data_IF_665476680748
#
_entry.id   IF_665476680748
#
_cell.length_a   1.000
_cell.length_b   1.000
_cell.length_c   1.000
_cell.angle_alpha   90.00
_cell.angle_beta   90.00
_cell.angle_gamma   90.00
#
_symmetry.space_group_name_H-M   'P 1'
#
loop_
_entity.id
_entity.type
_entity.pdbx_description
1 polymer ?
#
# COMPACT_ATOMS: atom_id res chain seq x y z
N UNK A 1 12.43 46.22 -36.47
CA UNK A 1 11.53 45.19 -36.92
C UNK A 1 12.48 43.91 -36.42
N UNK A 2 12.53 43.52 -35.32
CA UNK A 2 13.32 42.60 -34.57
C UNK A 2 13.08 41.48 -35.12
N UNK A 3 13.82 40.49 -35.86
CA UNK A 3 14.00 39.17 -36.02
C UNK A 3 14.08 38.43 -35.11
N UNK A 4 13.48 37.77 -34.18
CA UNK A 4 13.01 36.50 -32.85
C UNK A 4 13.03 35.00 -33.84
N UNK A 5 14.09 34.75 -33.06
CA UNK A 5 14.49 33.26 -33.81
C UNK A 5 13.45 32.48 -33.52
N UNK A 6 12.43 32.32 -34.32
CA UNK A 6 11.60 31.68 -34.28
C UNK A 6 11.78 29.93 -34.18
N UNK A 7 12.16 29.33 -33.16
CA UNK A 7 12.80 27.87 -32.90
C UNK A 7 11.54 27.43 -32.80
N UNK A 8 11.07 25.91 -32.98
CA UNK A 8 9.94 25.24 -32.61
C UNK A 8 10.40 24.91 -31.35
N UNK A 9 9.15 25.05 -30.13
CA UNK A 9 9.53 24.67 -28.75
C UNK A 9 9.64 23.10 -29.06
N UNK A 10 10.52 22.60 -28.03
CA UNK A 10 10.98 21.36 -27.82
C UNK A 10 10.08 20.05 -27.37
N UNK A 11 8.43 20.82 -27.09
CA UNK A 11 7.26 19.93 -27.08
C UNK A 11 6.94 19.60 -28.63
N UNK A 12 6.90 20.37 -29.78
CA UNK A 12 6.48 20.22 -31.06
C UNK A 12 7.37 19.42 -31.86
N UNK A 13 8.57 19.45 -31.40
CA UNK A 13 9.76 18.54 -31.90
C UNK A 13 8.98 16.95 -31.60
N UNK A 14 8.95 16.90 -30.37
CA UNK A 14 8.63 15.68 -29.48
C UNK A 14 7.35 15.22 -30.14
N UNK A 15 6.55 16.10 -30.67
CA UNK A 15 5.19 15.33 -31.40
C UNK A 15 5.39 14.76 -32.62
N UNK A 16 6.78 16.04 -33.36
CA UNK A 16 6.49 15.43 -34.76
C UNK A 16 7.14 14.19 -34.74
N UNK A 17 8.23 13.63 -33.69
CA UNK A 17 8.53 12.45 -33.52
C UNK A 17 8.13 11.40 -33.40
N UNK A 18 7.01 11.31 -32.41
CA UNK A 18 6.53 10.67 -32.48
C UNK A 18 5.27 10.18 -33.42
N UNK A 19 4.26 11.67 -33.95
CA UNK A 19 3.70 11.53 -35.14
C UNK A 19 4.66 10.42 -36.26
N UNK A 20 5.84 10.72 -36.94
CA UNK A 20 6.65 10.42 -37.85
C UNK A 20 6.49 8.69 -37.21
N UNK A 21 7.12 8.05 -36.21
CA UNK A 21 7.11 7.02 -35.60
C UNK A 21 5.84 5.96 -35.91
N UNK A 22 4.72 6.99 -35.61
CA UNK A 22 3.29 6.11 -35.65
C UNK A 22 2.92 5.44 -37.01
N UNK A 23 3.66 6.79 -37.91
CA UNK A 23 3.34 7.13 -39.69
C UNK A 23 3.89 5.71 -40.91
N UNK A 24 5.41 5.49 -39.66
CA UNK A 24 5.97 4.65 -40.21
C UNK A 24 5.49 3.12 -39.56
N UNK A 25 5.13 2.73 -38.51
CA UNK A 25 4.46 1.57 -38.15
C UNK A 25 3.20 1.26 -39.19
N UNK A 26 2.47 2.06 -39.39
CA UNK A 26 1.35 1.71 -40.04
C UNK A 26 1.56 1.83 -41.42
N UNK A 27 2.60 2.28 -42.64
CA UNK A 27 3.28 2.44 -43.76
C UNK A 27 3.99 0.63 -43.85
N UNK A 28 4.74 0.11 -42.86
CA UNK A 28 5.63 -0.60 -42.80
C UNK A 28 4.73 -1.82 -43.11
N UNK A 29 3.70 -2.36 -44.32
CA UNK A 29 3.46 -3.53 -44.41
C UNK A 29 4.40 -4.83 -44.25
N UNK A 30 3.56 -5.40 -43.38
CA UNK A 30 4.52 -6.86 -42.88
C UNK A 30 4.77 -7.86 -44.61
N UNK A 31 6.12 -8.04 -44.94
CA UNK A 31 6.44 -8.31 -46.04
C UNK A 31 5.15 -10.16 -45.64
N UNK A 32 5.04 -10.61 -46.96
CA UNK A 32 4.16 -11.66 -46.76
C UNK A 32 5.38 -12.96 -46.47
N UNK A 33 4.98 -14.07 -45.23
CA UNK A 33 5.88 -14.85 -44.64
C UNK A 33 6.25 -15.42 -45.72
N UNK A 34 7.66 -16.38 -46.25
CA UNK A 34 8.41 -17.20 -47.01
C UNK A 34 7.29 -18.82 -47.20
N UNK A 35 6.53 -19.22 -47.51
CA UNK A 35 6.18 -20.13 -47.82
C UNK A 35 7.26 -21.21 -46.94
N UNK A 36 6.69 -21.91 -46.45
CA UNK A 36 7.48 -23.39 -45.49
C UNK A 36 7.43 -24.20 -46.67
N UNK A 37 8.68 -24.50 -47.48
CA UNK A 37 9.37 -25.74 -47.72
C UNK A 37 9.04 -26.63 -46.41
N UNK A 38 8.32 -28.15 -46.94
CA UNK A 38 8.47 -28.81 -45.84
C UNK A 38 9.91 -29.90 -46.28
N UNK A 39 10.66 -29.76 -45.34
CA UNK A 39 12.16 -30.61 -45.28
C UNK A 39 11.55 -32.08 -45.72
N UNK A 40 12.18 -32.91 -45.86
CA UNK A 40 11.59 -34.73 -45.80
C UNK A 40 12.09 -34.54 -44.17
N UNK A 41 11.07 -35.19 -43.54
CA UNK A 41 11.44 -36.13 -42.39
C UNK A 41 12.41 -37.65 -42.66
N UNK A 42 13.59 -37.44 -42.54
CA UNK A 42 14.42 -38.63 -42.68
C UNK A 42 14.05 -38.79 -40.91
N UNK A 43 14.00 -40.31 -40.65
CA UNK A 43 13.90 -40.72 -39.38
C UNK A 43 15.06 -41.23 -39.10
N UNK A 44 15.53 -40.75 -37.19
CA UNK A 44 16.38 -41.52 -36.69
C UNK A 44 16.05 -43.34 -36.71
N UNK A 45 17.40 -43.41 -36.89
CA UNK A 45 17.89 -44.89 -36.39
C UNK A 45 18.55 -45.27 -35.12
N UNK A 46 17.50 -46.51 -34.88
CA UNK A 46 17.46 -46.99 -33.99
C UNK A 46 18.67 -47.03 -33.07
N UNK A 47 19.50 -46.65 -31.63
CA UNK A 47 20.57 -47.49 -30.86
C UNK A 47 21.55 -46.12 -29.89
N UNK A 48 20.49 -46.45 -28.75
CA UNK A 48 21.73 -46.64 -27.99
C UNK A 48 21.13 -46.39 -26.52
N UNK A 49 20.68 -47.39 -25.66
CA UNK A 49 19.93 -47.48 -24.53
C UNK A 49 21.22 -47.06 -23.88
N UNK A 50 21.20 -45.94 -22.91
CA UNK A 50 20.91 -45.84 -21.21
C UNK A 50 20.42 -45.50 -20.48
N UNK A 51 19.60 -46.47 -19.42
CA UNK A 51 18.85 -46.66 -18.19
C UNK A 51 19.58 -45.49 -17.18
N UNK A 52 19.12 -44.91 -16.79
CA UNK A 52 19.35 -44.01 -15.39
C UNK A 52 18.73 -43.77 -14.47
N UNK A 53 18.48 -44.78 -13.72
CA UNK A 53 17.75 -44.67 -12.20
C UNK A 53 17.80 -43.29 -11.56
N UNK A 54 16.33 -42.96 -10.68
CA UNK A 54 16.40 -41.94 -10.32
C UNK A 54 17.12 -42.61 -8.74
N UNK A 55 17.62 -41.31 -7.87
CA UNK A 55 17.94 -41.44 -6.44
C UNK A 55 16.57 -41.29 -5.83
N UNK A 56 16.50 -41.87 -5.10
CA UNK A 56 15.53 -41.95 -3.81
C UNK A 56 15.19 -40.97 -2.78
N UNK A 57 14.03 -40.59 -2.63
CA UNK A 57 13.95 -39.87 -1.45
C UNK A 57 14.74 -40.33 -0.08
N UNK A 58 14.85 -39.71 0.88
CA UNK A 58 15.27 -39.93 2.07
C UNK A 58 14.17 -39.17 3.37
N UNK A 59 13.87 -40.13 3.88
CA UNK A 59 13.37 -40.21 5.37
C UNK A 59 12.39 -39.18 6.08
N UNK A 60 11.06 -39.48 6.30
CA UNK A 60 10.67 -39.33 7.72
C UNK A 60 11.67 -39.24 8.85
N UNK A 61 11.55 -38.22 9.61
CA UNK A 61 12.02 -38.43 10.94
C UNK A 61 11.36 -37.30 12.00
N UNK A 62 10.36 -38.83 12.37
CA UNK A 62 9.68 -37.98 14.09
C UNK A 62 11.20 -37.34 14.78
N UNK A 63 10.26 -36.71 15.58
CA UNK A 63 10.61 -37.40 17.86
C UNK A 63 9.30 -37.40 18.05
N UNK A 64 9.23 -38.17 18.94
CA UNK A 64 8.43 -38.19 19.95
C UNK A 64 9.33 -38.31 21.30
N UNK A 65 8.58 -38.01 22.48
CA UNK A 65 9.25 -38.02 24.09
C UNK A 65 10.23 -37.12 24.27
N UNK A 66 9.52 -35.88 25.28
CA UNK A 66 8.53 -36.53 26.56
C UNK A 66 9.31 -35.54 27.73
N UNK A 67 8.52 -35.24 28.77
CA UNK A 67 7.76 -35.60 29.64
C UNK A 67 8.06 -33.99 31.03
N UNK A 68 7.96 -34.21 31.83
CA UNK A 68 7.67 -33.50 33.25
C UNK A 68 6.77 -32.25 33.47
N UNK A 69 5.91 -32.50 33.92
CA UNK A 69 5.28 -32.04 35.21
C UNK A 69 5.54 -31.11 36.24
N UNK A 70 4.45 -29.96 36.91
CA UNK A 70 4.44 -29.57 37.93
C UNK A 70 3.32 -28.37 37.81
N UNK A 71 2.08 -28.54 38.71
CA UNK A 71 1.83 -28.43 39.68
C UNK A 71 2.26 -27.14 40.30
N UNK A 72 0.76 -26.72 40.43
CA UNK A 72 0.31 -26.44 41.53
C UNK A 72 0.30 -24.71 41.69
N UNK A 73 -1.09 -23.88 41.74
CA UNK A 73 -1.33 -23.31 43.36
C UNK A 73 -2.16 -21.91 42.98
N UNK A 74 -3.36 -22.60 43.39
CA UNK A 74 -4.52 -21.77 43.18
C UNK A 74 -4.56 -21.04 45.14
N UNK A 75 -4.77 -19.59 45.53
CA UNK A 75 -4.92 -19.04 46.46
C UNK A 75 -6.53 -18.82 46.18
N UNK A 76 -7.55 -19.33 47.24
CA UNK A 76 -7.33 -19.05 48.57
C UNK A 76 -7.50 -17.96 49.17
N UNK A 77 -9.08 -17.31 49.41
CA UNK A 77 -9.73 -16.34 50.32
C UNK A 77 -9.39 -16.64 51.43
N UNK A 78 -10.08 -15.63 51.72
CA UNK A 78 -10.60 -15.71 53.39
C UNK A 78 -12.20 -15.12 53.45
N UNK A 79 -12.65 -16.15 53.81
CA UNK A 79 -14.07 -15.88 54.10
C UNK A 79 -13.63 -15.67 56.31
N UNK A 80 -14.09 -14.40 56.90
CA UNK A 80 -13.94 -13.69 57.80
C UNK A 80 -15.10 -12.68 58.36
N UNK A 81 -15.94 -13.72 58.77
CA UNK A 81 -17.40 -13.24 59.80
C UNK A 81 -16.28 -13.23 61.29
N UNK A 82 -16.91 -12.24 62.64
CA UNK A 82 -18.41 -12.33 62.44
C UNK A 82 -18.92 -10.25 63.09
N UNK A 83 -20.33 -10.34 63.09
CA UNK A 83 -21.09 -10.03 63.39
C UNK A 83 -20.33 -8.62 64.95
N UNK A 84 -20.60 -7.18 64.51
CA UNK A 84 -20.17 -6.42 66.13
C UNK A 84 -21.78 -6.81 66.82
N UNK A 85 -21.73 -6.70 68.07
CA UNK A 85 -23.16 -6.60 68.80
C UNK A 85 -23.38 -5.52 69.25
N UNK A 86 -24.82 -4.96 68.84
CA UNK A 86 -24.96 -3.50 69.85
C UNK A 86 -24.86 -3.52 71.30
N UNK A 87 -24.40 -2.84 71.68
CA UNK A 87 -23.88 -2.38 73.02
C UNK A 87 -25.67 -1.50 74.14
N UNK A 88 -25.77 -2.52 74.67
CA UNK A 88 -27.57 -2.35 75.54
C UNK A 88 -27.20 -1.08 76.55
N UNK A 89 -28.08 -0.35 76.67
CA UNK A 89 -28.40 0.84 77.53
C UNK A 89 -28.28 0.64 78.74
N UNK A 90 -27.43 1.60 79.97
CA UNK A 90 -27.82 1.56 81.65
C UNK A 90 -28.57 1.85 81.65
N UNK A 91 -29.58 1.18 82.36
CA UNK A 91 -31.03 0.96 82.96
C UNK A 91 -30.33 2.18 84.86
N UNK A 92 -30.83 3.01 84.66
CA UNK A 92 -30.76 3.78 86.26
C UNK A 92 -31.21 3.09 87.46
N UNK A 93 -30.57 3.06 88.40
CA UNK A 93 -31.01 2.57 89.84
C UNK A 93 -31.08 3.29 90.51
N UNK A 94 -32.42 3.89 91.01
CA UNK A 94 -33.74 4.74 91.80
C UNK A 94 -32.34 4.26 93.55
N UNK A 95 -31.51 5.18 93.57
CA UNK A 95 -30.49 5.70 95.65
C UNK A 95 -31.99 5.98 95.96
N UNK A 96 -32.01 4.99 97.00
CA UNK A 96 -32.90 5.99 98.00
C UNK A 96 -32.22 6.62 99.34
N UNK A 97 -33.45 8.03 98.70
CA UNK A 97 -32.79 9.48 99.59
C UNK A 97 -34.14 8.91 100.87
N UNK A 98 -33.55 7.89 101.52
CA UNK A 98 -34.97 8.37 102.80
C UNK A 98 -33.84 7.82 104.25
N UNK A 99 -32.66 8.05 104.16
CA UNK A 99 -31.89 7.75 105.18
C UNK A 99 -31.09 8.47 106.40
N UNK A 100 -31.33 9.90 105.59
CA UNK A 100 -30.02 10.78 106.28
C UNK A 100 -31.53 11.25 107.45
N UNK A 101 -32.67 11.08 107.50
CA UNK A 101 -33.49 12.14 108.42
C UNK A 101 -34.00 10.84 109.59
N UNK A 102 -33.72 9.62 109.60
CA UNK A 102 -34.13 8.91 110.69
C UNK A 102 -33.37 8.96 112.21
N UNK A 103 -32.31 9.35 112.54
CA UNK A 103 -31.59 9.54 113.61
C UNK A 103 -32.21 11.04 114.20
N UNK A 104 -32.43 11.94 113.54
CA UNK A 104 -32.77 13.27 113.87
C UNK A 104 -34.44 13.24 114.39
N UNK A 105 -35.11 12.56 113.43
CA UNK A 105 -36.56 12.06 113.91
C UNK A 105 -36.43 11.20 115.34
N UNK A 106 -35.75 10.05 115.72
CA UNK A 106 -35.28 9.18 117.07
C UNK A 106 -35.01 9.75 117.89
N UNK A 107 -34.13 10.76 117.84
CA UNK A 107 -33.27 12.11 119.27
C UNK A 107 -34.78 13.17 119.31
N UNK A 108 -35.62 13.74 118.18
CA UNK A 108 -36.66 14.34 118.86
C UNK A 108 -38.00 13.45 119.56
N UNK A 109 -38.30 12.52 119.12
CA UNK A 109 -38.92 10.81 119.64
C UNK A 109 -38.61 11.20 121.62
N UNK A 110 -37.30 10.97 121.50
CA UNK A 110 -36.60 10.55 122.66
C UNK A 110 -36.78 11.69 123.66
N UNK A 111 -36.31 13.16 123.17
CA UNK A 111 -36.89 14.22 123.89
C UNK A 111 -37.94 14.28 124.28
N UNK A 112 -38.98 14.25 123.32
CA UNK A 112 -40.49 14.17 123.85
C UNK A 112 -41.10 13.59 125.10
N UNK A 113 -40.38 12.16 124.62
CA UNK A 113 -41.02 11.10 125.30
C UNK A 113 -40.25 11.22 127.30
N UNK A 114 -38.51 11.61 127.07
CA UNK A 114 -38.60 12.02 128.52
C UNK A 114 -38.94 13.48 129.40
N UNK A 115 -39.53 14.15 128.39
CA UNK A 115 -40.43 15.39 128.83
C UNK A 115 -41.86 15.03 129.56
N UNK A 116 -42.21 14.10 129.06
CA UNK A 116 -43.73 13.23 129.23
C UNK A 116 -43.30 12.58 130.32
N UNK A 117 -42.63 12.16 130.85
CA UNK A 117 -41.82 11.07 131.39
C UNK A 117 -41.47 12.76 133.11
N UNK A 118 -40.96 13.37 132.43
CA UNK A 118 -40.75 14.33 133.55
C UNK A 118 -42.10 15.21 134.71
N UNK A 119 -43.18 15.66 133.60
CA UNK A 119 -44.37 16.03 133.95
C UNK A 119 -45.12 15.10 134.26
N UNK A 120 -44.99 13.63 134.26
CA UNK A 120 -45.22 12.46 134.85
C UNK A 120 -45.22 12.14 136.53
N UNK A 121 -43.51 12.84 136.54
CA UNK A 121 -43.40 12.87 137.77
C UNK A 121 -43.79 13.83 138.61
N UNK A 122 -43.95 14.96 137.96
CA UNK A 122 -43.98 16.00 138.68
C UNK A 122 -45.66 16.01 139.44
N UNK A 123 -46.30 15.58 138.59
CA UNK A 123 -48.25 15.21 139.37
C UNK A 123 -48.08 14.14 140.33
N UNK A 124 -47.33 13.56 140.82
CA UNK A 124 -46.86 12.38 142.24
C UNK A 124 -46.39 13.06 142.91
N UNK A 125 -45.88 14.22 143.52
CA UNK A 125 -45.01 14.57 144.47
C UNK A 125 -45.23 15.88 145.00
N UNK A 126 -45.98 15.80 145.99
CA UNK A 126 -46.23 17.01 147.28
C UNK A 126 -45.62 17.13 148.47
N UNK A 127 -44.38 17.54 147.88
CA UNK A 127 -43.43 18.00 149.26
C UNK A 127 -42.66 19.33 148.41
N UNK A 128 -42.87 21.12 148.87
CA UNK A 128 -42.04 21.92 148.87
C UNK A 128 -40.86 21.98 149.97
N UNK A 129 -39.50 22.42 149.15
CA UNK A 129 -38.71 22.44 149.61
C UNK A 129 -37.46 22.45 149.12
N UNK A 130 -37.43 21.24 148.09
CA UNK A 130 -36.02 20.91 147.17
C UNK A 130 -36.18 21.77 145.52
N UNK A 131 -37.11 22.71 145.78
CA UNK A 131 -37.64 22.73 144.38
C UNK A 131 -36.47 23.99 143.28
N UNK A 132 -35.77 24.54 144.68
CA UNK A 132 -34.84 25.71 144.08
C UNK A 132 -33.21 25.37 144.01
N UNK A 133 -32.82 24.30 144.12
CA UNK A 133 -31.64 23.46 143.56
C UNK A 133 -31.61 22.73 142.32
N UNK A 134 -32.85 22.36 142.39
CA UNK A 134 -33.18 21.75 141.29
C UNK A 134 -33.50 22.60 139.64
N UNK A 135 -34.48 23.25 140.23
CA UNK A 135 -34.09 24.59 139.14
C UNK A 135 -33.01 25.07 138.31
N UNK A 136 -32.01 25.54 139.48
CA UNK A 136 -31.01 25.90 138.71
C UNK A 136 -30.31 25.09 137.68
N UNK A 137 -30.23 23.50 137.78
CA UNK A 137 -29.44 22.46 137.48
C UNK A 137 -30.35 22.11 136.04
N UNK A 138 -31.75 22.38 136.25
CA UNK A 138 -32.50 22.38 134.58
C UNK A 138 -32.40 23.96 133.96
N UNK A 139 -32.52 24.32 134.81
CA UNK A 139 -32.12 26.12 133.93
C UNK A 139 -30.70 25.76 132.74
N UNK A 140 -29.96 24.93 133.73
CA UNK A 140 -28.18 25.09 132.96
C UNK A 140 -28.28 24.07 132.28
N UNK A 141 -28.96 22.97 132.54
CA UNK A 141 -29.21 22.32 131.59
C UNK A 141 -29.79 22.65 130.17
N UNK A 142 -31.02 23.33 130.58
CA UNK A 142 -31.85 24.31 129.29
C UNK A 142 -30.67 24.98 128.62
N UNK A 143 -30.21 25.85 129.27
CA UNK A 143 -29.23 26.57 128.21
C UNK A 143 -28.44 25.96 127.66
N UNK A 144 -27.41 25.03 127.93
CA UNK A 144 -26.79 23.68 127.32
C UNK A 144 -27.59 23.09 126.15
N UNK A 145 -28.84 22.42 126.74
CA UNK A 145 -29.43 22.37 125.33
C UNK A 145 -29.79 23.35 124.56
N UNK A 146 -29.81 24.61 124.54
CA UNK A 146 -29.97 25.17 123.53
C UNK A 146 -29.32 25.95 122.89
N UNK A 147 -27.58 25.57 123.51
CA UNK A 147 -26.61 25.80 122.80
C UNK A 147 -26.15 25.06 122.00
N UNK A 148 -26.15 23.84 122.47
CA UNK A 148 -26.49 22.39 121.71
C UNK A 148 -27.26 22.44 120.29
N UNK A 149 -28.36 22.87 120.50
CA UNK A 149 -29.00 22.62 119.25
C UNK A 149 -29.04 24.06 118.71
N UNK A 150 -28.42 25.00 118.85
CA UNK A 150 -27.97 26.37 117.82
C UNK A 150 -26.30 25.62 117.09
N UNK A 151 -25.65 24.94 117.91
CA UNK A 151 -24.46 24.38 117.36
C UNK A 151 -25.36 23.41 116.55
N UNK A 152 -25.95 22.35 116.61
CA UNK A 152 -26.25 21.63 115.55
C UNK A 152 -27.31 22.13 114.48
N UNK A 153 -28.09 23.11 114.90
CA UNK A 153 -28.65 23.92 113.81
C UNK A 153 -27.72 24.85 112.73
N UNK A 154 -26.31 25.39 113.31
CA UNK A 154 -25.45 25.85 112.41
C UNK A 154 -24.44 24.57 111.57
N UNK A 155 -24.41 23.43 112.22
CA UNK A 155 -23.72 22.22 111.32
C UNK A 155 -24.90 21.81 110.25
N UNK A 156 -26.33 21.55 110.65
CA UNK A 156 -27.12 21.50 109.56
C UNK A 156 -26.93 22.09 108.50
N UNK A 157 -27.51 23.41 108.58
CA UNK A 157 -27.17 25.02 107.43
C UNK A 157 -25.63 24.22 106.97
N UNK A 158 -24.30 24.82 107.70
CA UNK A 158 -23.57 24.19 106.98
C UNK A 158 -23.36 23.16 106.27
N UNK A 159 -23.97 21.84 106.53
CA UNK A 159 -23.88 20.26 105.65
C UNK A 159 -25.03 20.85 104.36
N UNK A 160 -26.01 21.86 104.80
CA UNK A 160 -27.00 21.86 103.67
C UNK A 160 -26.58 23.05 102.46
N UNK A 161 -25.40 23.73 102.86
CA UNK A 161 -25.24 24.46 101.94
C UNK A 161 -23.71 23.65 101.60
N UNK A 162 -22.94 22.99 102.11
CA UNK A 162 -22.35 22.13 101.26
C UNK A 162 -22.59 20.86 100.45
N UNK A 163 -23.72 20.60 100.79
CA UNK A 163 -24.89 19.38 99.85
C UNK A 163 -24.94 20.65 98.74
N UNK A 164 -25.65 22.00 98.78
CA UNK A 164 -25.57 22.52 97.99
C UNK A 164 -24.63 23.37 96.92
N UNK A 165 -23.65 23.21 97.33
CA UNK A 165 -22.23 23.08 96.49
C UNK A 165 -21.84 22.25 95.94
N UNK A 166 -21.97 21.09 96.44
CA UNK A 166 -22.10 19.84 95.85
C UNK A 166 -23.16 19.41 94.52
N UNK A 167 -24.13 19.58 94.93
CA UNK A 167 -25.23 19.57 93.73
C UNK A 167 -25.19 20.87 92.82
N UNK A 168 -24.57 21.59 92.88
CA UNK A 168 -24.11 22.66 91.80
C UNK A 168 -22.61 21.77 91.13
N UNK A 169 -21.85 21.73 91.77
CA UNK A 169 -20.58 20.87 91.25
C UNK A 169 -21.07 19.94 90.31
N UNK A 170 -21.96 19.27 90.95
CA UNK A 170 -22.40 18.09 89.88
C UNK A 170 -23.24 18.13 88.76
N UNK A 171 -24.03 19.29 89.19
CA UNK A 171 -25.08 19.40 87.67
C UNK A 171 -24.42 20.07 86.90
N UNK A 172 -22.70 20.96 87.33
CA UNK A 172 -22.16 21.58 86.07
C UNK A 172 -21.13 20.75 85.11
N UNK A 173 -21.12 19.40 86.21
CA UNK A 173 -20.37 18.15 85.81
C UNK A 173 -21.22 17.79 84.67
N UNK A 174 -22.53 17.55 85.08
CA UNK A 174 -23.66 16.48 84.23
C UNK A 174 -23.76 17.43 82.76
N UNK A 175 -24.23 18.73 83.13
CA UNK A 175 -23.77 19.85 81.78
C UNK A 175 -22.44 19.42 80.72
N UNK A 176 -21.57 19.62 81.49
CA UNK A 176 -20.47 19.22 80.41
C UNK A 176 -20.38 18.36 79.82
N UNK A 177 -20.50 16.85 80.43
CA UNK A 177 -20.79 15.79 79.86
C UNK A 177 -21.37 15.89 78.58
N UNK A 178 -22.93 16.17 79.00
CA UNK A 178 -23.73 16.30 78.28
C UNK A 178 -23.29 16.93 76.68
N UNK A 179 -22.90 18.19 77.19
CA UNK A 179 -22.67 18.47 75.92
C UNK A 179 -21.28 18.52 75.11
N UNK A 180 -20.14 17.44 76.12
CA UNK A 180 -19.06 16.87 75.31
C UNK A 180 -19.80 15.52 74.58
N UNK A 181 -20.28 15.00 74.91
CA UNK A 181 -21.59 14.02 74.55
C UNK A 181 -21.80 14.00 73.37
N UNK A 182 -23.14 15.53 73.24
CA UNK A 182 -23.43 16.15 72.07
C UNK A 182 -22.25 16.44 71.07
N UNK A 183 -21.08 17.10 71.05
CA UNK A 183 -20.41 17.48 70.36
C UNK A 183 -19.72 15.85 69.85
N UNK A 184 -19.54 15.14 70.34
CA UNK A 184 -18.88 13.89 69.96
C UNK A 184 -20.01 12.88 69.21
N UNK A 185 -21.39 13.43 69.64
CA UNK A 185 -22.48 12.55 68.40
C UNK A 185 -22.31 13.17 66.84
N UNK A 186 -22.31 14.81 67.19
CA UNK A 186 -22.01 15.72 66.16
C UNK A 186 -20.85 15.34 64.86
N UNK A 187 -20.01 15.26 65.42
CA UNK A 187 -18.51 14.49 65.00
C UNK A 187 -18.60 13.00 64.61
N UNK A 188 -19.23 12.56 65.26
CA UNK A 188 -19.68 10.88 64.52
C UNK A 188 -20.92 10.67 63.33
N UNK A 189 -21.58 12.13 63.09
CA UNK A 189 -22.11 12.37 62.39
C UNK A 189 -21.25 12.88 60.81
N UNK A 190 -20.79 13.61 60.97
CA UNK A 190 -19.97 14.38 60.07
C UNK A 190 -18.90 12.81 59.49
N UNK A 191 -18.56 12.16 60.41
CA UNK A 191 -17.83 11.45 59.67
C UNK A 191 -18.38 10.01 58.97
N UNK A 192 -19.64 9.49 59.58
CA UNK A 192 -20.80 8.48 58.81
C UNK A 192 -20.67 9.14 57.83
N UNK A 193 -21.04 10.41 57.27
CA UNK A 193 -21.36 11.33 56.39
C UNK A 193 -20.65 10.81 55.62
N UNK A 194 -19.18 11.73 55.70
CA UNK A 194 -17.53 11.38 54.94
C UNK A 194 -17.89 9.75 54.43
N UNK A 195 -17.88 8.94 55.29
CA UNK A 195 -17.99 7.44 54.89
C UNK A 195 -18.72 6.87 53.82
N UNK A 196 -19.95 7.59 54.26
CA UNK A 196 -20.86 7.46 52.95
C UNK A 196 -20.70 7.80 51.73
N UNK A 197 -19.87 8.98 51.59
CA UNK A 197 -19.00 9.98 50.63
C UNK A 197 -18.26 8.96 50.13
N UNK A 198 -17.78 8.14 50.77
CA UNK A 198 -16.24 7.32 49.93
C UNK A 198 -16.57 6.19 49.45
N UNK A 199 -17.84 5.58 50.26
CA UNK A 199 -18.49 4.45 49.76
C UNK A 199 -19.13 5.06 48.08
N UNK A 200 -20.12 5.55 48.15
CA UNK A 200 -20.15 5.96 47.39
C UNK A 200 -19.41 6.21 45.62
N UNK A 201 -18.50 7.05 46.05
CA UNK A 201 -17.16 7.30 45.01
C UNK A 201 -16.27 6.14 44.67
N UNK A 202 -16.26 5.00 45.70
CA UNK A 202 -15.56 3.45 45.67
C UNK A 202 -16.49 2.72 44.89
N UNK A 203 -17.95 2.77 44.72
CA UNK A 203 -19.14 2.27 44.26
C UNK A 203 -18.89 2.64 42.58
N UNK A 204 -18.44 4.22 42.45
CA UNK A 204 -18.42 4.65 41.25
C UNK A 204 -17.18 4.42 40.67
N UNK A 205 -15.97 4.34 41.04
CA UNK A 205 -15.09 4.05 40.41
C UNK A 205 -14.84 2.16 40.33
N UNK A 206 -15.53 1.72 41.10
CA UNK A 206 -15.72 -0.09 40.86
C UNK A 206 -16.71 -0.16 39.52
N UNK A 207 -17.83 0.92 38.87
CA UNK A 207 -18.38 0.65 37.90
C UNK A 207 -17.70 0.76 36.51
N UNK A 208 -17.01 2.10 36.83
CA UNK A 208 -16.34 2.63 35.76
C UNK A 208 -14.74 1.69 35.24
N UNK A 209 -14.37 0.56 36.35
CA UNK A 209 -13.35 -0.36 36.16
C UNK A 209 -14.20 -1.47 35.61
N UNK A 210 -15.34 -1.55 35.92
CA UNK A 210 -16.10 -2.69 35.17
C UNK A 210 -16.69 -2.49 34.00
N UNK A 211 -16.98 -1.44 33.71
CA UNK A 211 -17.13 -1.12 31.92
C UNK A 211 -16.08 -0.67 31.14
N UNK A 212 -14.61 -0.48 31.42
CA UNK A 212 -13.28 -0.31 31.08
C UNK A 212 -12.84 -1.41 30.79
N UNK A 213 -12.91 -2.66 31.56
CA UNK A 213 -12.38 -3.91 31.58
C UNK A 213 -12.82 -4.93 29.67
N UNK A 214 -13.92 -4.95 29.50
CA UNK A 214 -14.50 -5.38 28.63
C UNK A 214 -14.66 -4.82 27.65
N UNK A 215 -13.79 -2.98 27.25
CA UNK A 215 -12.94 -1.96 26.41
C UNK A 215 -11.86 -2.09 26.21
N UNK A 216 -11.30 -2.86 27.35
CA UNK A 216 -9.38 -3.26 27.06
C UNK A 216 -9.67 -4.40 26.60
N UNK A 217 -10.47 -5.68 26.47
CA UNK A 217 -10.26 -6.80 26.27
C UNK A 217 -10.56 -6.92 24.64
N UNK A 218 -12.07 -6.35 24.34
CA UNK A 218 -12.57 -5.72 23.14
C UNK A 218 -10.86 -5.38 22.34
N UNK A 219 -10.68 -4.14 22.64
CA UNK A 219 -9.83 -3.34 21.96
C UNK A 219 -7.83 -3.92 21.56
N UNK A 220 -7.58 -5.04 22.74
CA UNK A 220 -6.68 -6.37 22.71
C UNK A 220 -6.85 -7.07 21.57
N UNK A 221 -8.34 -7.74 21.12
CA UNK A 221 -8.57 -8.22 20.77
C UNK A 221 -8.43 -7.80 18.83
N UNK A 222 -9.10 -6.86 19.10
CA UNK A 222 -8.85 -5.87 17.52
C UNK A 222 -7.27 -5.53 17.29
N UNK A 223 -6.74 -5.08 18.12
CA UNK A 223 -5.10 -5.20 17.86
C UNK A 223 -4.33 -6.67 17.37
N UNK A 224 -4.99 -7.47 18.01
CA UNK A 224 -4.61 -9.01 17.89
C UNK A 224 -4.92 -9.42 16.41
N UNK A 225 -5.93 -9.49 15.69
CA UNK A 225 -6.79 -9.45 14.75
C UNK A 225 -6.03 -8.23 13.38
N UNK A 226 -5.97 -7.26 13.99
CA UNK A 226 -5.14 -6.05 13.21
C UNK A 226 -3.59 -6.75 13.06
N UNK A 227 -2.81 -7.11 14.22
CA UNK A 227 -1.68 -8.35 13.97
C UNK A 227 -2.16 -9.20 12.86
N UNK A 228 -2.38 -9.97 13.28
CA UNK A 228 -2.88 -10.98 12.13
C UNK A 228 -2.64 -10.78 10.68
N UNK A 229 -3.71 -9.78 10.67
CA UNK A 229 -3.90 -8.60 9.13
C UNK A 229 -2.42 -8.50 8.40
N UNK A 230 -1.85 -7.81 9.45
CA UNK A 230 -0.71 -7.52 8.89
C UNK A 230 0.46 -8.74 8.61
N UNK A 231 0.46 -9.68 9.08
CA UNK A 231 1.32 -10.70 8.76
C UNK A 231 0.58 -11.26 7.38
N UNK A 232 -0.38 -11.31 7.36
CA UNK A 232 -0.85 -11.96 6.14
C UNK A 232 -0.30 -11.06 4.81
N UNK A 233 -1.04 -9.62 4.76
CA UNK A 233 -0.23 -8.53 4.24
C UNK A 233 0.74 -8.87 3.85
N UNK A 234 2.00 -8.74 4.83
CA UNK A 234 3.36 -8.87 4.32
C UNK A 234 3.79 -10.40 3.96
N UNK A 235 3.23 -11.71 3.86
CA UNK A 235 3.89 -12.53 3.30
C UNK A 235 3.14 -12.14 1.63
N UNK A 236 1.70 -11.81 1.60
CA UNK A 236 1.39 -11.54 0.29
C UNK A 236 2.59 -10.21 -0.69
N UNK A 237 2.75 -9.26 -0.07
CA UNK A 237 3.68 -8.47 -0.42
C UNK A 237 4.98 -9.37 -0.89
N UNK A 238 5.35 -9.70 0.18
CA UNK A 238 7.24 -10.46 -0.02
C UNK A 238 6.35 -11.51 -1.29
N UNK A 239 5.48 -12.54 -1.64
CA UNK A 239 5.34 -13.38 -2.46
C UNK A 239 5.73 -12.37 -3.92
N UNK A 240 4.64 -11.24 -3.85
CA UNK A 240 4.64 -10.24 -5.10
C UNK A 240 5.96 -9.84 -4.99
N UNK A 241 6.55 -9.37 -4.41
CA UNK A 241 8.24 -9.12 -4.86
C UNK A 241 9.22 -9.78 -5.28
N UNK A 242 8.60 -10.99 -4.93
CA UNK A 242 9.77 -12.14 -5.29
C UNK A 242 9.26 -12.46 -7.50
N UNK A 243 7.74 -12.54 -7.63
CA UNK A 243 7.35 -12.59 -8.56
C UNK A 243 7.95 -11.37 -9.84
N UNK A 244 7.66 -10.03 -9.10
CA UNK A 244 8.16 -8.97 -9.81
C UNK A 244 9.86 -9.29 -9.90
N UNK A 245 10.78 -9.70 -9.20
CA UNK A 245 11.80 -9.54 -9.60
C UNK A 245 12.20 -11.22 -10.49
N UNK A 246 11.30 -11.69 -9.99
CA UNK A 246 11.68 -13.27 -11.09
C UNK A 246 10.90 -12.61 -12.42
N UNK A 247 10.23 -11.78 -12.85
CA UNK A 247 9.57 -10.92 -14.00
C UNK A 247 10.96 -9.93 -14.70
N UNK A 248 11.26 -9.10 -13.70
CA UNK A 248 12.94 -8.59 -14.50
C UNK A 248 14.07 -9.32 -14.58
N UNK A 249 14.34 -10.16 -14.07
CA UNK A 249 15.29 -10.94 -14.04
C UNK A 249 14.65 -11.61 -15.91
N UNK A 250 13.63 -12.46 -16.38
CA UNK A 250 13.23 -12.74 -17.50
C UNK A 250 13.05 -11.27 -18.50
N UNK A 251 13.12 -10.40 -18.20
CA UNK A 251 12.76 -9.34 -18.96
C UNK A 251 14.16 -8.88 -19.70
N UNK A 252 15.01 -8.79 -18.66
CA UNK A 252 16.63 -8.34 -18.57
C UNK A 252 17.60 -10.13 -19.17
N UNK A 253 16.76 -11.13 -19.61
CA UNK A 253 17.14 -12.00 -19.82
C UNK A 253 16.95 -12.11 -21.40
N UNK A 254 15.35 -12.00 -21.78
CA UNK A 254 14.79 -11.47 -23.01
C UNK A 254 15.56 -10.25 -23.58
N UNK A 255 16.08 -9.24 -22.70
CA UNK A 255 16.51 -7.94 -23.69
C UNK A 255 17.78 -8.35 -24.21
N UNK A 256 18.45 -9.10 -23.15
CA UNK A 256 20.09 -9.63 -23.75
C UNK A 256 19.86 -10.86 -25.44
N UNK A 257 18.77 -11.14 -25.46
CA UNK A 257 18.65 -12.45 -26.30
C UNK A 257 18.42 -11.30 -26.91
N UNK A 258 17.48 -10.10 -27.28
CA UNK A 258 17.40 -9.24 -28.79
C UNK A 258 18.40 -8.72 -28.98
N UNK A 259 19.57 -8.22 -28.04
CA UNK A 259 20.68 -7.54 -28.03
C UNK A 259 21.66 -8.34 -29.14
N UNK A 260 21.64 -9.57 -28.64
CA UNK A 260 22.53 -10.37 -29.45
C UNK A 260 21.94 -10.72 -30.96
N UNK A 261 20.37 -11.00 -31.10
CA UNK A 261 19.85 -11.21 -32.56
C UNK A 261 19.87 -9.53 -33.16
N UNK A 262 19.99 -8.75 -32.97
CA UNK A 262 20.19 -7.17 -33.27
C UNK A 262 21.45 -7.46 -33.84
N UNK A 263 23.11 -7.90 -33.13
CA UNK A 263 24.16 -8.05 -33.40
C UNK A 263 24.38 -9.15 -34.53
N UNK A 264 24.30 -10.27 -34.62
CA UNK A 264 24.06 -11.33 -35.67
C UNK A 264 23.37 -10.72 -36.36
N UNK A 265 22.25 -9.89 -36.95
CA UNK A 265 21.51 -9.60 -37.41
C UNK A 265 22.08 -8.42 -38.62
N UNK A 266 22.85 -7.58 -37.80
CA UNK A 266 24.03 -6.37 -38.08
C UNK A 266 25.06 -7.03 -38.94
N UNK A 267 26.02 -8.39 -38.57
CA UNK A 267 26.50 -8.96 -38.83
C UNK A 267 26.18 -9.28 -40.53
N UNK A 268 25.42 -10.51 -40.64
CA UNK A 268 24.48 -10.84 -41.40
C UNK A 268 24.15 -9.82 -43.05
N UNK A 269 23.88 -8.40 -42.25
CA UNK A 269 23.46 -7.25 -43.36
C UNK A 269 24.36 -7.14 -43.83
N UNK A 270 26.13 -6.39 -43.04
CA UNK A 270 27.03 -6.21 -43.15
C UNK A 270 27.99 -7.50 -44.69
N UNK A 271 27.68 -8.70 -44.16
CA UNK A 271 27.85 -9.79 -45.16
C UNK A 271 27.23 -9.34 -46.90
N UNK A 272 25.94 -9.08 -46.73
CA UNK A 272 25.34 -9.41 -47.98
C UNK A 272 25.43 -8.20 -48.33
N UNK A 273 25.93 -6.75 -47.71
CA UNK A 273 26.08 -5.86 -48.61
C UNK A 273 27.28 -6.08 -49.33
N UNK A 274 28.29 -6.93 -48.61
CA UNK A 274 29.96 -6.95 -49.44
C UNK A 274 29.45 -7.55 -50.40
N UNK A 275 28.83 -8.86 -50.35
CA UNK A 275 28.69 -10.03 -51.16
C UNK A 275 27.90 -9.26 -52.77
N UNK A 276 27.20 -8.12 -52.05
CA UNK A 276 26.42 -7.86 -53.63
C UNK A 276 27.30 -6.34 -54.23
N UNK A 277 28.42 -5.96 -53.17
CA UNK A 277 29.43 -5.08 -53.68
C UNK A 277 30.17 -5.86 -54.52
N UNK A 278 30.75 -7.32 -54.11
CA UNK A 278 31.27 -7.93 -54.87
C UNK A 278 30.75 -8.64 -56.03
N UNK A 279 30.05 -9.04 -56.76
CA UNK A 279 28.76 -9.60 -57.45
C UNK A 279 28.37 -8.34 -58.49
N UNK A 280 28.73 -6.95 -57.92
CA UNK A 280 28.44 -5.74 -59.02
C UNK A 280 29.75 -5.14 -59.65
N UNK A 281 30.95 -5.73 -58.93
CA UNK A 281 32.42 -5.82 -59.72
C UNK A 281 32.55 -6.75 -60.48
N UNK A 282 31.86 -8.02 -59.85
CA UNK A 282 32.45 -9.09 -61.45
C UNK A 282 31.43 -8.62 -62.35
N UNK A 283 30.34 -7.96 -62.55
CA UNK A 283 29.43 -7.68 -63.43
C UNK A 283 30.21 -6.60 -64.26
N UNK A 284 30.73 -5.68 -63.57
CA UNK A 284 31.66 -4.64 -64.54
C UNK A 284 32.54 -5.06 -65.27
N UNK A 285 33.33 -6.30 -64.31
CA UNK A 285 34.34 -7.08 -65.18
C UNK A 285 34.03 -7.65 -66.23
N UNK A 286 33.03 -8.18 -65.78
CA UNK A 286 32.31 -9.35 -67.42
C UNK A 286 32.20 -7.97 -68.53
N UNK A 287 31.15 -6.86 -68.21
CA UNK A 287 31.24 -6.02 -69.25
C UNK A 287 32.08 -5.80 -70.08
N UNK A 288 33.62 -5.11 -69.41
CA UNK A 288 34.76 -4.35 -70.27
C UNK A 288 34.80 -5.84 -70.28
N UNK A 289 35.26 -6.83 -70.22
CA UNK A 289 35.88 -8.18 -70.98
C UNK A 289 34.98 -8.42 -72.39
N UNK A 290 33.63 -8.17 -72.50
CA UNK A 290 33.13 -8.44 -73.09
C UNK A 290 33.34 -7.49 -74.30
N UNK A 291 33.29 -6.14 -73.60
CA UNK A 291 33.79 -5.16 -74.61
C UNK A 291 34.68 -5.21 -75.49
N UNK A 292 35.89 -5.24 -74.66
CA UNK A 292 37.07 -5.79 -75.59
C UNK A 292 37.38 -7.09 -76.21
N UNK A 293 36.97 -7.88 -75.75
CA UNK A 293 36.45 -9.19 -76.91
C UNK A 293 35.94 -8.62 -78.62
N UNK A 294 34.68 -8.17 -78.27
CA UNK A 294 34.02 -7.32 -79.47
C UNK A 294 35.00 -6.51 -80.42
N UNK A 295 35.89 -5.96 -79.74
CA UNK A 295 37.04 -4.48 -80.27
C UNK A 295 37.76 -5.76 -80.80
N UNK A 296 38.52 -6.24 -80.12
CA UNK A 296 39.70 -7.62 -80.87
C UNK A 296 38.51 -7.95 -82.19
N UNK A 297 38.13 -8.46 -81.74
CA UNK A 297 36.84 -9.41 -82.72
C UNK A 297 36.78 -8.41 -83.95
N UNK A 298 36.33 -7.46 -84.13
CA UNK A 298 36.12 -6.08 -84.77
C UNK A 298 37.02 -6.09 -85.83
N UNK A 299 37.97 -5.64 -85.17
CA UNK A 299 39.38 -5.50 -85.62
C UNK A 299 40.10 -6.47 -86.42
N UNK A 300 39.67 -7.67 -86.19
CA UNK A 300 40.06 -8.91 -86.51
C UNK A 300 39.46 -9.21 -87.90
N UNK A 301 38.35 -9.17 -87.90
CA UNK A 301 37.21 -9.79 -88.71
C UNK A 301 36.59 -8.62 -89.84
N UNK A 302 36.59 -7.07 -89.42
CA UNK A 302 36.22 -6.07 -90.39
C UNK A 302 37.19 -4.96 -91.01
N UNK A 303 38.08 -6.25 -91.72
CA UNK A 303 39.20 -5.36 -92.68
C UNK A 303 38.78 -4.47 -93.89
N UNK A 304 37.33 -5.02 -94.59
CA UNK A 304 37.08 -4.57 -95.55
C UNK A 304 35.80 -3.66 -95.34
N UNK A 305 35.65 -2.44 -96.58
CA UNK A 305 34.55 -1.43 -96.10
C UNK A 305 32.75 -2.11 -95.62
N UNK A 306 32.65 -3.35 -95.98
CA UNK A 306 31.46 -4.24 -95.43
C UNK A 306 31.82 -4.47 -93.84
N UNK A 307 33.05 -4.73 -93.73
CA UNK A 307 32.98 -4.74 -92.26
C UNK A 307 32.83 -3.32 -91.10
N UNK A 308 33.75 -2.51 -92.01
CA UNK A 308 33.55 -1.33 -91.27
C UNK A 308 31.68 -0.62 -91.33
N UNK A 309 30.99 -0.88 -92.24
CA UNK A 309 29.65 -0.79 -92.16
C UNK A 309 29.29 -1.24 -91.58
N UNK A 310 29.21 -2.99 -91.47
CA UNK A 310 28.34 -3.71 -90.25
C UNK A 310 28.61 -3.35 -89.05
N UNK A 311 29.80 -2.64 -88.56
CA UNK A 311 30.45 -2.41 -87.02
C UNK A 311 29.53 -0.75 -86.80
N UNK A 312 29.34 0.08 -88.06
CA UNK A 312 29.00 1.50 -88.04
C UNK A 312 27.42 1.06 -87.80
N UNK A 313 26.91 0.44 -88.42
CA UNK A 313 25.41 0.12 -88.20
C UNK A 313 25.31 -0.72 -87.10
N UNK A 314 26.11 -1.02 -86.43
CA UNK A 314 25.92 -1.77 -85.02
C UNK A 314 25.86 -1.01 -84.01
N UNK A 315 26.94 -0.02 -84.40
CA UNK A 315 27.24 1.10 -83.30
C UNK A 315 25.77 2.29 -83.03
N UNK A 316 25.68 2.79 -84.53
CA UNK A 316 24.48 3.09 -84.58
C UNK A 316 23.24 2.66 -83.74
N UNK A 317 22.81 1.50 -83.96
CA UNK A 317 21.62 0.70 -83.32
C UNK A 317 21.87 0.75 -82.30
N UNK A 318 23.27 0.13 -81.23
CA UNK A 318 23.13 0.15 -79.84
C UNK A 318 23.26 1.57 -79.33
N UNK A 319 23.61 2.84 -79.85
CA UNK A 319 23.03 4.66 -79.79
C UNK A 319 21.57 4.77 -79.98
N UNK A 320 21.16 3.67 -81.00
CA UNK A 320 19.58 4.52 -81.07
C UNK A 320 18.49 3.57 -79.50
N UNK A 321 19.62 2.34 -79.31
CA UNK A 321 18.53 1.32 -77.96
C UNK A 321 18.88 2.07 -76.83
N UNK A 322 20.34 2.87 -76.54
CA UNK A 322 20.44 3.80 -75.16
C UNK A 322 19.45 5.16 -75.84
N UNK A 323 19.13 5.71 -76.31
CA UNK A 323 17.70 6.73 -76.63
C UNK A 323 16.43 6.14 -76.30
N UNK A 324 15.99 5.12 -76.75
CA UNK A 324 14.50 5.27 -76.64
C UNK A 324 14.31 5.29 -74.87
N UNK A 325 15.34 5.16 -73.95
CA UNK A 325 14.46 5.74 -72.20
C UNK A 325 14.61 6.79 -72.06
N UNK A 326 15.38 7.71 -72.71
CA UNK A 326 15.58 9.15 -72.91
C UNK A 326 14.56 9.60 -74.02
N UNK A 327 13.96 9.77 -74.99
CA UNK A 327 13.09 9.77 -75.85
C UNK A 327 11.53 9.11 -75.44
N UNK A 328 11.55 8.30 -74.02
CA UNK A 328 10.51 7.50 -73.64
C UNK A 328 9.95 8.98 -72.69
N UNK A 329 10.60 9.80 -71.57
CA UNK A 329 10.97 10.94 -71.31
C UNK A 329 10.50 11.89 -71.94
N UNK A 330 10.41 11.96 -72.79
CA UNK A 330 9.62 13.39 -73.57
C UNK A 330 8.49 12.82 -74.56
N UNK A 331 8.37 11.61 -74.32
CA UNK A 331 6.74 11.37 -75.16
C UNK A 331 5.88 11.58 -74.58
N UNK A 332 4.61 12.61 -75.02
CA UNK A 332 3.67 13.02 -73.75
C UNK A 332 2.54 12.29 -73.95
N UNK A 333 2.05 11.46 -75.25
CA UNK A 333 1.40 10.61 -75.86
C UNK A 333 1.91 9.27 -75.78
N UNK A 334 0.61 8.74 -74.90
CA UNK A 334 0.54 7.09 -74.50
C UNK A 334 1.00 6.52 -76.01
N UNK A 335 0.32 6.67 -77.24
CA UNK A 335 0.53 5.84 -78.34
C UNK A 335 2.26 6.01 -78.71
N UNK A 336 2.67 6.77 -78.11
CA UNK A 336 4.38 7.31 -78.86
C UNK A 336 5.13 6.27 -77.82
N UNK A 337 4.66 6.33 -76.68
CA UNK A 337 5.37 5.27 -75.15
C UNK A 337 5.57 4.54 -75.91
N UNK A 338 4.06 3.45 -76.06
CA UNK A 338 3.68 2.53 -76.83
C UNK A 338 4.70 1.85 -77.97
N UNK A 339 5.08 2.83 -78.74
CA UNK A 339 5.80 2.63 -80.02
C UNK A 339 7.22 2.68 -79.30
N UNK A 340 7.80 3.72 -78.84
CA UNK A 340 9.07 3.44 -78.43
C UNK A 340 9.31 2.08 -77.70
N UNK A 341 8.35 2.13 -76.80
CA UNK A 341 9.15 0.69 -75.99
C UNK A 341 8.65 -1.07 -77.18
N UNK A 342 7.63 -0.94 -77.75
CA UNK A 342 8.29 -1.83 -79.41
C UNK A 342 9.25 -1.83 -79.76
N UNK A 343 9.60 -0.75 -80.02
CA UNK A 343 11.00 -0.28 -80.57
C UNK A 343 12.41 -0.61 -80.09
N UNK A 344 12.09 -0.78 -79.21
CA UNK A 344 13.24 -0.98 -77.81
C UNK A 344 13.51 -2.37 -78.15
N UNK A 345 12.71 -3.23 -78.55
CA UNK A 345 12.35 -4.43 -78.23
C UNK A 345 12.70 -5.33 -79.53
N UNK A 346 11.87 -4.50 -80.51
CA UNK A 346 13.04 -4.96 -81.84
C UNK A 346 14.56 -4.38 -82.40
N UNK A 347 14.60 -3.32 -82.10
CA UNK A 347 16.07 -3.01 -82.30
C UNK A 347 17.12 -3.88 -81.19
N UNK A 348 16.54 -4.30 -80.11
CA UNK A 348 16.91 -4.98 -79.34
C UNK A 348 17.16 -6.41 -79.79
N UNK A 349 15.99 -6.88 -80.54
CA UNK A 349 16.24 -8.07 -81.21
C UNK A 349 17.22 -8.31 -82.43
N UNK A 350 17.19 -7.26 -83.24
CA UNK A 350 17.62 -7.18 -84.24
C UNK A 350 19.66 -7.08 -83.70
N UNK A 351 19.70 -6.53 -82.32
CA UNK A 351 21.09 -6.64 -81.90
C UNK A 351 21.75 -8.22 -81.46
N UNK A 352 20.66 -8.87 -81.55
CA UNK A 352 21.37 -10.12 -80.87
C UNK A 352 20.53 -11.34 -82.15
N UNK A 353 20.43 -11.18 -83.46
CA UNK A 353 19.81 -11.78 -84.99
C UNK A 353 21.64 -11.77 -84.86
N UNK A 354 21.96 -12.85 -85.36
CA UNK A 354 23.11 -13.45 -86.12
C UNK A 354 23.03 -12.76 -87.67
N UNK A 355 23.71 -12.45 -87.90
CA UNK A 355 23.40 -11.55 -89.65
C UNK A 355 24.31 -12.77 -90.60
N UNK A 356 24.89 -13.63 -90.23
CA UNK A 356 24.80 -15.17 -90.94
C UNK A 356 23.88 -15.80 -91.05
N UNK A 357 23.10 -15.65 -90.34
CA UNK A 357 21.95 -16.98 -90.17
C UNK A 357 20.79 -16.13 -90.88
N UNK A 358 20.54 -16.96 -92.06
CA UNK A 358 19.40 -16.78 -93.02
C UNK A 358 18.04 -16.78 -92.39
N UNK A 359 17.89 -17.71 -91.36
CA UNK A 359 16.55 -17.85 -90.85
C UNK A 359 16.49 -17.28 -89.92
N UNK A 360 17.34 -16.67 -89.11
CA UNK A 360 16.74 -15.47 -88.25
C UNK A 360 16.49 -13.81 -89.01
N UNK A 361 16.96 -14.10 -90.42
CA UNK A 361 16.90 -12.73 -90.18
C UNK A 361 15.72 -12.78 -91.28
N UNK A 362 15.06 -14.20 -91.77
CA UNK A 362 13.89 -14.04 -92.19
C UNK A 362 13.00 -13.86 -91.18
N UNK A 363 12.98 -14.92 -89.86
CA UNK A 363 11.86 -14.72 -88.95
C UNK A 363 11.72 -13.28 -88.31
N UNK A 364 13.00 -12.54 -88.25
CA UNK A 364 12.80 -10.69 -88.03
C UNK A 364 12.09 -10.20 -89.22
N UNK A 365 12.75 -10.32 -90.32
CA UNK A 365 11.47 -9.63 -91.15
C UNK A 365 10.12 -10.18 -91.51
N UNK A 366 10.09 -11.49 -90.78
CA UNK A 366 8.59 -11.70 -90.68
C UNK A 366 7.88 -11.38 -89.60
N UNK A 367 8.58 -11.04 -88.26
CA UNK A 367 8.26 -10.03 -87.27
C UNK A 367 7.76 -8.85 -87.40
N UNK A 368 9.07 -8.16 -88.23
CA UNK A 368 8.52 -6.56 -88.52
C UNK A 368 7.69 -6.09 -89.13
N UNK A 369 6.99 -7.17 -89.96
CA UNK A 369 5.56 -6.92 -90.93
C UNK A 369 4.48 -7.82 -90.42
N UNK A 370 4.65 -8.63 -89.59
CA UNK A 370 3.47 -9.28 -88.34
C UNK A 370 2.79 -8.19 -87.68
N UNK A 371 4.00 -7.49 -86.89
CA UNK A 371 3.73 -6.40 -86.40
C UNK A 371 3.29 -5.41 -86.28
N UNK A 372 3.15 -4.56 -87.83
CA UNK A 372 2.99 -3.22 -88.43
C UNK A 372 3.40 -2.15 -87.72
N UNK A 373 4.39 -2.70 -87.21
CA UNK A 373 5.50 -1.49 -86.58
C UNK A 373 5.84 -0.15 -87.09
N UNK A 374 5.67 -0.42 -88.68
CA UNK A 374 6.21 0.39 -89.85
C UNK A 374 4.90 1.14 -89.92
N UNK A 375 3.92 0.64 -89.96
CA UNK A 375 2.71 1.48 -90.14
C UNK A 375 2.53 2.32 -88.85
N UNK A 376 2.59 1.40 -87.41
CA UNK A 376 2.59 2.61 -86.57
C UNK A 376 3.79 3.36 -86.05
N UNK A 377 4.85 3.48 -86.97
CA UNK A 377 5.52 4.71 -87.37
C UNK A 377 5.11 5.71 -87.98
N UNK A 378 4.40 5.13 -89.28
CA UNK A 378 3.79 6.30 -89.89
C UNK A 378 2.48 6.78 -89.51
N UNK A 379 1.72 6.55 -88.53
CA UNK A 379 0.89 6.83 -88.02
C UNK A 379 1.55 7.91 -87.02
N UNK A 380 2.43 8.03 -86.19
CA UNK A 380 3.04 8.61 -85.25
C UNK A 380 3.39 10.26 -86.09
N UNK A 381 4.45 9.49 -87.28
CA UNK A 381 5.15 10.38 -88.14
C UNK A 381 3.58 11.39 -88.64
N UNK A 382 2.85 10.86 -89.08
CA UNK A 382 1.67 11.37 -89.36
C UNK A 382 0.87 12.40 -88.22
N UNK A 383 1.35 12.29 -86.81
CA UNK A 383 0.83 13.27 -86.11
C UNK A 383 1.82 14.04 -85.72
N UNK A 384 0.97 15.61 -85.56
CA UNK A 384 1.85 17.08 -85.37
C UNK A 384 3.32 16.57 -84.09
N UNK A 385 4.11 16.19 -84.34
CA UNK A 385 5.39 16.09 -83.69
C UNK A 385 6.13 17.26 -83.45
N UNK A 386 6.22 17.75 -82.21
CA UNK A 386 6.51 19.15 -82.51
C UNK A 386 8.01 19.21 -82.11
N UNK A 387 8.83 17.95 -82.04
CA UNK A 387 10.13 18.12 -81.71
C UNK A 387 10.77 17.15 -82.74
N UNK A 388 11.90 17.80 -83.54
CA UNK A 388 12.70 17.41 -84.72
C UNK A 388 13.53 16.32 -84.48
N UNK A 389 13.82 16.26 -83.46
CA UNK A 389 14.97 15.61 -82.84
C UNK A 389 13.98 14.01 -82.69
N UNK A 390 13.18 13.77 -82.55
CA UNK A 390 12.11 12.85 -82.39
C UNK A 390 11.34 12.59 -83.45
N UNK A 391 11.17 13.01 -84.25
CA UNK A 391 10.42 13.03 -85.80
C UNK A 391 11.89 12.48 -86.73
N UNK A 392 13.12 12.90 -86.20
CA UNK A 392 14.55 12.11 -87.43
C UNK A 392 14.96 11.03 -86.56
N UNK A 393 14.62 10.27 -85.04
CA UNK A 393 15.29 9.59 -85.01
C UNK A 393 14.13 8.28 -84.86
N UNK A 394 12.47 8.63 -85.20
CA UNK A 394 11.71 7.56 -85.94
C UNK A 394 11.86 7.29 -87.55
N UNK A 395 12.18 8.31 -88.27
CA UNK A 395 12.74 7.98 -89.60
C UNK A 395 14.18 7.14 -89.33
N UNK A 396 14.87 7.84 -88.83
CA UNK A 396 16.28 6.71 -88.29
C UNK A 396 15.54 5.22 -88.21
N UNK A 397 14.92 4.66 -86.95
CA UNK A 397 14.54 3.24 -86.53
C UNK A 397 13.21 3.00 -87.86
N UNK A 398 12.64 3.38 -88.72
CA UNK A 398 12.00 3.20 -90.01
C UNK A 398 12.97 2.26 -90.91
N UNK A 399 14.32 3.61 -91.24
CA UNK A 399 15.15 3.08 -92.33
C UNK A 399 15.79 1.88 -91.78
N UNK A 400 16.15 1.46 -91.03
CA UNK A 400 16.85 0.35 -89.64
C UNK A 400 16.05 -0.84 -90.07
N UNK A 401 14.47 -0.66 -89.72
CA UNK A 401 13.62 -1.80 -89.77
C UNK A 401 13.46 -2.41 -91.23
N UNK A 402 13.40 -1.38 -92.53
CA UNK A 402 13.19 -1.67 -93.67
C UNK A 402 14.86 -2.43 -94.14
N UNK A 403 15.74 -2.37 -93.77
CA UNK A 403 16.79 -2.71 -94.43
C UNK A 403 17.62 -1.83 -95.11
N UNK A 404 17.44 -0.11 -95.13
CA UNK A 404 17.58 0.88 -96.07
C UNK A 404 19.06 1.18 -95.46
N UNK A 405 20.01 1.06 -96.12
CA UNK A 405 21.54 1.38 -95.69
C UNK A 405 21.84 2.89 -95.82
N UNK A 406 20.92 4.16 -96.37
CA UNK A 406 20.59 5.30 -95.52
C UNK A 406 19.23 6.20 -96.64
N UNK A 407 18.99 7.07 -95.92
CA UNK A 407 18.51 7.65 -96.63
C UNK A 407 19.33 9.48 -96.82
N UNK A 408 19.77 9.65 -98.27
CA UNK A 408 20.40 10.64 -98.50
C UNK A 408 19.92 12.21 -98.27
#
# INVERSE_FOLDING_TARGET
MSDQDNKPSAALEGLLRRWGAETAMREAEVPPAPPFEQAPLQAPDEATGISVVPPADPASARPQVGGAEASAETPGGPVVGPAWASPAAPRPKPGLVLSRWLPVAVAAALLLSSLILFFHSLAKSGTGGQARQELKVVTTQRDQAQKDLQEAVTEVEAAKAELADQKHKHDGLVAKTTKDYGALQETLGEKLTEVAKLKEDAAKAASLLAEMAPRLEAATGEVNDARKLLAYKEKETAELVRDIDAKRKRMAAAQAELDRLISVNEQAARASRKALNEMVLMQARRETLFADARRVYLSVKAVDEAGLHASQMVSRRSGMIAQCSKLRALADADALRILLDKLEVFLTRLDLIDATSYEDAQAFTAMVSTSKILDQIDEVLGMRIDDEYLRTWLFEARLILMGIERAS
#
